data_IF_488470056171
#
_entry.id   IF_488470056171
#
_cell.length_a   1.000
_cell.length_b   1.000
_cell.length_c   1.000
_cell.angle_alpha   90.00
_cell.angle_beta   90.00
_cell.angle_gamma   90.00
#
_symmetry.space_group_name_H-M   'P 1'
#
loop_
_entity.id
_entity.type
_entity.pdbx_description
1 polymer ?
#
# COMPACT_ATOMS: atom_id res chain seq x y z
N UNK A 1 -10.59 10.24 -10.96
CA UNK A 1 -10.93 8.84 -10.49
C UNK A 1 -11.52 8.22 -9.15
N UNK A 2 -11.99 9.05 -8.98
CA UNK A 2 -12.82 8.11 -7.48
C UNK A 2 -14.05 6.87 -7.70
N UNK A 3 -13.96 5.87 -6.70
CA UNK A 3 -14.39 4.87 -6.99
C UNK A 3 -14.01 4.24 -8.36
N UNK A 4 -12.57 4.41 -9.17
CA UNK A 4 -12.09 3.33 -10.43
C UNK A 4 -11.79 1.94 -9.31
N UNK A 5 -11.28 2.38 -7.89
CA UNK A 5 -10.34 1.04 -7.37
C UNK A 5 -11.74 -0.13 -6.83
N UNK A 6 -12.50 0.50 -6.47
CA UNK A 6 -13.97 -0.68 -6.24
C UNK A 6 -15.04 -1.01 -7.68
N UNK A 7 -14.78 0.05 -8.52
CA UNK A 7 -15.52 -0.72 -10.08
C UNK A 7 -14.91 -1.80 -10.65
N UNK A 8 -13.42 -1.84 -10.84
CA UNK A 8 -12.46 -3.23 -11.66
C UNK A 8 -12.20 -4.27 -10.22
N UNK A 9 -12.29 -4.05 -9.29
CA UNK A 9 -12.06 -5.08 -7.89
C UNK A 9 -13.82 -5.99 -8.08
N UNK A 10 -14.61 -4.96 -8.00
CA UNK A 10 -16.08 -6.13 -7.96
C UNK A 10 -16.52 -6.32 -9.82
N UNK A 11 -15.71 -5.59 -10.80
CA UNK A 11 -15.94 -6.46 -11.66
C UNK A 11 -15.08 -7.57 -12.05
N UNK A 12 -13.98 -7.39 -12.17
CA UNK A 12 -13.03 -8.47 -12.17
C UNK A 12 -12.04 -9.44 -11.32
N UNK A 13 -13.20 -8.90 -9.91
CA UNK A 13 -12.62 -9.69 -9.07
C UNK A 13 -12.94 -11.02 -8.92
N UNK A 14 -13.76 -11.90 -9.81
CA UNK A 14 -13.56 -13.11 -9.85
C UNK A 14 -12.74 -13.85 -11.39
N UNK A 15 -11.97 -12.89 -11.85
CA UNK A 15 -11.41 -13.03 -13.16
C UNK A 15 -10.08 -13.73 -12.91
N UNK A 16 -9.82 -15.02 -13.21
CA UNK A 16 -8.52 -16.07 -13.19
C UNK A 16 -7.07 -14.73 -13.31
N UNK A 17 -7.34 -13.93 -14.33
CA UNK A 17 -6.29 -12.98 -13.95
C UNK A 17 -6.69 -12.14 -13.69
N UNK A 18 -7.16 -11.44 -12.78
CA UNK A 18 -6.91 -10.50 -11.56
C UNK A 18 -6.01 -11.10 -10.76
N UNK A 19 -6.65 -12.16 -10.25
CA UNK A 19 -5.91 -12.88 -8.73
C UNK A 19 -5.91 -14.16 -8.73
N UNK A 20 -5.16 -15.06 -9.20
CA UNK A 20 -5.59 -16.77 -9.50
C UNK A 20 -3.87 -17.63 -8.71
N UNK A 21 -4.27 -18.09 -7.85
CA UNK A 21 -3.20 -19.96 -8.03
C UNK A 21 -2.97 -20.56 -9.57
N UNK A 22 -3.56 -20.37 -10.34
CA UNK A 22 -3.19 -20.28 -11.82
C UNK A 22 -2.49 -19.39 -12.45
N UNK A 23 -2.79 -18.25 -12.06
CA UNK A 23 -1.47 -17.11 -12.35
C UNK A 23 -0.53 -17.13 -11.86
N UNK A 24 -0.27 -17.89 -11.08
CA UNK A 24 0.84 -18.09 -9.79
C UNK A 24 1.92 -19.16 -10.88
N UNK A 25 1.14 -19.62 -10.80
CA UNK A 25 1.47 -21.45 -11.51
C UNK A 25 1.93 -21.29 -13.07
N UNK A 26 1.69 -20.57 -13.77
CA UNK A 26 1.62 -20.31 -15.22
C UNK A 26 3.35 -18.64 -15.32
N UNK A 27 2.78 -17.88 -14.47
CA UNK A 27 3.76 -16.28 -15.08
C UNK A 27 4.80 -16.32 -13.20
N UNK A 28 4.53 -17.00 -11.99
CA UNK A 28 5.43 -16.89 -11.23
C UNK A 28 4.65 -15.70 -10.40
N UNK A 29 3.32 -14.99 -10.67
CA UNK A 29 2.94 -14.08 -10.34
C UNK A 29 1.31 -14.38 -9.72
N UNK A 30 1.00 -14.37 -8.77
CA UNK A 30 -0.51 -14.35 -7.79
C UNK A 30 -1.45 -13.11 -9.22
N UNK A 31 -0.89 -12.18 -9.80
CA UNK A 31 -2.18 -11.32 -10.32
C UNK A 31 -0.69 -11.12 -12.16
N UNK A 32 -1.73 -11.71 -12.73
CA UNK A 32 -1.37 -11.93 -14.23
C UNK A 32 -0.87 -9.92 -14.42
N UNK A 33 0.32 -9.72 -14.82
CA UNK A 33 1.00 -8.61 -15.19
C UNK A 33 0.32 -7.84 -15.94
N UNK A 34 0.29 -8.68 -17.20
CA UNK A 34 -0.20 -7.62 -18.49
C UNK A 34 -1.89 -7.56 -18.39
N UNK A 35 -2.77 -8.43 -17.66
CA UNK A 35 -3.54 -7.76 -17.68
C UNK A 35 -4.37 -7.04 -16.70
N UNK A 36 -3.51 -7.04 -15.50
CA UNK A 36 -4.09 -5.87 -14.43
C UNK A 36 -3.02 -4.57 -14.59
N UNK A 37 -1.79 -4.26 -15.07
CA UNK A 37 -1.28 -3.22 -15.35
C UNK A 37 -0.93 -2.67 -16.57
N UNK A 38 -1.62 -3.56 -17.48
CA UNK A 38 -1.54 -2.50 -18.93
C UNK A 38 -3.36 -2.59 -19.64
N UNK A 39 -3.90 -4.24 -19.75
CA UNK A 39 -4.95 -4.27 -20.49
C UNK A 39 -5.97 -3.64 -19.61
N UNK A 40 -6.27 -3.93 -18.17
CA UNK A 40 -7.21 -3.12 -17.48
C UNK A 40 -6.79 -1.39 -17.19
N UNK A 41 -5.45 -0.80 -17.44
CA UNK A 41 -5.81 0.59 -16.98
C UNK A 41 -5.28 1.27 -18.32
N UNK A 42 -5.38 0.34 -19.52
CA UNK A 42 -5.16 1.25 -20.48
C UNK A 42 -6.55 1.23 -21.45
N UNK A 43 -7.41 0.11 -21.36
CA UNK A 43 -8.14 -0.47 -22.38
C UNK A 43 -9.51 -0.42 -21.64
N UNK A 44 -9.42 -1.50 -20.32
CA UNK A 44 -10.58 -1.84 -19.98
C UNK A 44 -11.43 -1.08 -18.94
N UNK A 45 -10.49 -0.35 -18.02
CA UNK A 45 -11.15 0.82 -17.27
C UNK A 45 -10.02 2.10 -17.19
N UNK A 46 -9.89 2.69 -18.01
CA UNK A 46 -8.98 3.88 -18.65
C UNK A 46 -8.25 4.53 -17.28
N UNK A 47 -7.11 4.71 -17.10
CA UNK A 47 -6.38 5.96 -15.82
C UNK A 47 -6.55 7.06 -16.56
N UNK A 48 -6.89 8.26 -16.32
CA UNK A 48 -6.55 9.23 -17.00
C UNK A 48 -5.21 9.71 -16.37
N UNK A 49 -3.83 9.46 -17.33
CA UNK A 49 -2.72 9.70 -17.02
C UNK A 49 -2.38 11.39 -17.11
N UNK A 50 -3.26 11.55 -17.99
CA UNK A 50 -2.72 13.26 -18.19
C UNK A 50 -3.27 13.98 -17.42
N UNK A 51 -4.34 14.03 -16.61
CA UNK A 51 -4.58 14.69 -15.36
C UNK A 51 -3.63 14.53 -14.39
N UNK A 52 -3.44 13.43 -13.90
CA UNK A 52 -2.27 12.95 -13.37
C UNK A 52 -0.69 13.14 -13.33
N UNK A 53 -0.20 13.39 -14.61
CA UNK A 53 1.11 14.38 -14.96
C UNK A 53 0.77 15.60 -14.54
N UNK A 54 -0.18 16.43 -14.86
CA UNK A 54 -0.40 17.40 -15.05
C UNK A 54 -0.43 18.21 -13.52
N UNK A 55 -1.27 16.98 -12.16
CA UNK A 55 -1.40 17.25 -11.20
C UNK A 55 -0.35 18.16 -10.23
N UNK A 56 -0.64 19.14 -9.01
CA UNK A 56 0.65 19.43 -8.53
C UNK A 56 0.55 18.26 -7.46
N UNK A 57 -0.05 17.66 -7.06
CA UNK A 57 -0.09 16.10 -5.84
C UNK A 57 1.29 15.17 -6.21
N UNK A 58 1.88 15.10 -5.43
CA UNK A 58 3.12 14.34 -5.63
C UNK A 58 2.47 12.95 -4.80
N UNK A 59 2.93 11.72 -5.73
CA UNK A 59 2.65 10.44 -5.45
C UNK A 59 4.20 10.19 -5.54
N UNK A 60 3.98 9.37 -4.32
CA UNK A 60 5.01 7.92 -4.32
C UNK A 60 4.98 6.31 -4.33
N UNK A 61 5.10 5.62 -4.55
CA UNK A 61 5.53 4.53 -4.77
C UNK A 61 6.63 4.43 -3.48
N UNK A 62 5.74 3.24 -2.29
CA UNK A 62 7.40 3.01 -1.11
C UNK A 62 7.18 1.10 -1.42
N UNK A 63 8.65 1.26 -2.23
CA UNK A 63 9.14 -0.51 -2.75
C UNK A 63 10.00 -0.85 -1.64
N UNK A 64 10.43 -2.41 -1.83
CA UNK A 64 11.23 -2.97 -0.48
C UNK A 64 12.65 -3.49 -1.84
N UNK A 65 13.49 -2.84 -1.85
CA UNK A 65 14.78 -3.29 -2.26
C UNK A 65 15.65 -4.47 -1.61
N UNK A 66 15.79 -5.24 -2.59
CA UNK A 66 16.06 -6.62 -2.38
C UNK A 66 17.40 -6.58 -1.90
N UNK A 67 18.04 -5.84 -2.47
CA UNK A 67 19.73 -5.62 -2.47
C UNK A 67 19.89 -5.20 -0.83
N UNK A 68 19.23 -4.33 -0.64
CA UNK A 68 19.46 -3.52 0.73
C UNK A 68 19.04 -3.69 1.74
N UNK A 69 17.93 -4.28 1.60
CA UNK A 69 16.64 -4.68 2.42
C UNK A 69 16.03 -3.14 3.12
N UNK A 70 16.16 -2.49 2.23
CA UNK A 70 15.74 -0.86 2.87
C UNK A 70 14.93 -0.30 2.11
N UNK A 71 13.33 0.83 2.31
CA UNK A 71 12.31 1.02 1.85
C UNK A 71 13.32 2.02 0.49
N UNK A 72 12.41 2.54 -0.51
CA UNK A 72 12.65 3.01 -1.85
C UNK A 72 11.55 3.99 -1.66
N UNK A 73 11.24 5.03 -2.13
CA UNK A 73 10.55 5.99 -2.05
C UNK A 73 10.30 6.80 -3.22
N UNK A 74 9.58 6.08 -4.25
CA UNK A 74 9.50 6.46 -5.92
C UNK A 74 8.83 7.56 -6.02
N UNK A 75 9.37 8.85 -6.45
CA UNK A 75 8.25 9.78 -7.10
C UNK A 75 7.56 9.54 -8.54
N UNK A 76 6.62 9.04 -8.37
CA UNK A 76 5.92 8.53 -9.26
C UNK A 76 5.52 10.00 -10.22
N UNK A 77 5.39 10.12 -11.69
CA UNK A 77 5.10 11.62 -12.22
C UNK A 77 4.39 10.58 -13.60
N UNK A 78 4.57 9.56 -14.14
CA UNK A 78 3.46 9.13 -15.20
C UNK A 78 3.32 7.90 -15.42
N UNK A 79 1.99 7.28 -15.00
CA UNK A 79 1.93 6.48 -14.43
C UNK A 79 2.30 5.47 -14.68
N UNK A 80 1.73 5.23 -16.46
CA UNK A 80 2.22 4.53 -17.43
C UNK A 80 3.50 4.37 -17.80
N UNK A 81 4.54 5.33 -17.58
CA UNK A 81 6.17 5.04 -17.17
C UNK A 81 6.40 4.43 -16.28
N UNK A 82 5.74 4.77 -15.11
CA UNK A 82 6.21 4.42 -13.66
C UNK A 82 5.70 2.98 -12.87
N UNK A 83 5.17 2.48 -13.99
CA UNK A 83 3.98 1.58 -13.59
C UNK A 83 4.75 0.23 -12.81
N UNK A 84 6.31 -0.28 -13.13
CA UNK A 84 7.13 -1.02 -12.50
C UNK A 84 7.19 -0.61 -11.14
N UNK A 85 6.98 0.48 -11.04
CA UNK A 85 7.21 0.53 -9.55
C UNK A 85 6.04 0.87 -8.68
N UNK A 86 4.58 0.61 -9.39
CA UNK A 86 3.64 0.44 -8.75
C UNK A 86 3.22 -0.85 -8.36
N UNK A 87 4.25 -1.75 -9.18
CA UNK A 87 3.41 -3.01 -9.53
C UNK A 87 4.92 -4.08 -8.64
N UNK A 88 5.55 -2.79 -8.18
CA UNK A 88 6.86 -3.93 -7.11
C UNK A 88 6.26 -3.05 -6.19
N UNK A 89 5.64 -2.23 -5.51
CA UNK A 89 4.87 -1.54 -4.37
C UNK A 89 3.93 -2.60 -3.75
N UNK A 90 3.25 -3.86 -4.91
CA UNK A 90 1.93 -4.60 -4.70
C UNK A 90 2.44 -6.08 -5.02
N UNK A 91 4.28 -5.90 -4.67
CA UNK A 91 4.56 -7.39 -5.36
C UNK A 91 5.05 -8.30 -4.51
N UNK A 92 3.74 -8.95 -3.38
CA UNK A 92 4.22 -9.24 -2.10
C UNK A 92 5.00 -10.75 -2.46
N UNK A 93 5.98 -10.66 -1.44
CA UNK A 93 6.91 -12.15 -1.29
C UNK A 93 6.43 -13.46 -1.37
N UNK A 94 6.66 -14.72 -2.16
CA UNK A 94 6.44 -15.82 -2.13
C UNK A 94 5.40 -16.13 -3.03
N UNK A 95 4.65 -14.89 -3.60
CA UNK A 95 3.74 -15.06 -4.45
C UNK A 95 3.76 -13.56 -5.93
N UNK A 96 4.92 -13.34 -6.01
CA UNK A 96 5.52 -12.28 -6.89
C UNK A 96 6.52 -12.49 -7.08
N UNK A 97 7.15 -12.38 -8.78
CA UNK A 97 8.52 -12.50 -8.76
C UNK A 97 9.41 -10.43 -8.66
N UNK A 98 10.45 -10.35 -8.41
CA UNK A 98 11.20 -9.77 -7.99
C UNK A 98 11.18 -8.78 -9.01
N UNK A 99 10.89 -7.27 -8.77
CA UNK A 99 10.26 -6.34 -10.43
C UNK A 99 12.17 -6.07 -10.67
N UNK A 100 12.11 -5.59 -11.47
CA UNK A 100 13.33 -4.59 -11.69
C UNK A 100 13.02 -3.53 -12.50
N UNK A 101 13.48 -2.53 -11.92
CA UNK A 101 12.60 -1.08 -11.85
C UNK A 101 13.81 0.08 -11.76
N UNK A 102 14.00 1.08 -12.34
CA UNK A 102 14.67 1.89 -12.24
C UNK A 102 16.39 1.34 -11.58
N UNK A 103 16.90 0.21 -12.42
CA UNK A 103 17.89 -0.11 -11.83
C UNK A 103 17.94 -1.21 -10.46
N UNK A 104 17.19 -1.19 -9.87
CA UNK A 104 17.24 -1.60 -8.87
C UNK A 104 15.86 -2.98 -8.86
N UNK A 105 16.17 -4.01 -7.80
CA UNK A 105 15.44 -5.02 -7.36
C UNK A 105 14.69 -5.44 -6.42
N UNK A 106 13.17 -5.02 -6.99
CA UNK A 106 12.29 -4.15 -5.86
C UNK A 106 10.91 -5.51 -5.73
N UNK A 107 10.11 -5.51 -4.58
CA UNK A 107 9.51 -6.22 -4.08
C UNK A 107 8.71 -5.33 -2.44
N UNK A 108 7.19 -5.68 -2.68
CA UNK A 108 6.16 -4.80 -1.71
C UNK A 108 6.51 -3.93 -0.59
N UNK A 109 6.66 -2.55 -0.76
CA UNK A 109 7.24 -1.91 0.04
C UNK A 109 6.61 -2.27 2.22
N UNK A 110 5.73 -2.52 1.59
CA UNK A 110 5.22 -2.97 3.02
C UNK A 110 6.44 -3.97 4.06
N UNK A 111 7.30 -4.53 3.56
CA UNK A 111 8.22 -5.27 4.03
C UNK A 111 9.46 -4.83 4.91
N UNK A 112 9.26 -3.26 4.44
CA UNK A 112 10.52 -2.86 5.30
C UNK A 112 9.93 -1.08 5.38
N UNK A 113 8.85 -0.65 4.98
CA UNK A 113 8.02 0.21 5.55
C UNK A 113 6.52 0.40 5.08
N UNK A 114 6.13 -0.45 5.85
CA UNK A 114 4.33 -0.62 5.86
C UNK A 114 3.31 0.92 5.83
N UNK A 115 3.80 1.87 6.30
CA UNK A 115 3.17 2.51 7.04
C UNK A 115 4.42 4.28 7.05
N UNK A 116 4.35 4.78 5.73
CA UNK A 116 5.68 5.30 5.29
C UNK A 116 5.87 7.17 6.20
N UNK A 117 5.30 6.99 7.30
CA UNK A 117 4.93 8.02 8.29
C UNK A 117 6.21 9.06 8.14
N UNK A 118 7.62 8.33 8.74
CA UNK A 118 8.71 9.28 9.23
C UNK A 118 9.70 9.85 7.59
N UNK A 119 8.96 8.74 6.76
CA UNK A 119 9.48 9.65 5.31
C UNK A 119 8.68 10.40 4.73
N UNK A 120 7.47 10.77 5.02
CA UNK A 120 6.72 12.05 4.62
C UNK A 120 7.01 12.91 5.51
N UNK A 121 7.40 13.34 7.17
CA UNK A 121 8.12 14.01 7.31
C UNK A 121 9.21 14.66 6.76
N UNK A 122 10.00 13.23 6.65
CA UNK A 122 11.55 13.94 5.73
C UNK A 122 11.59 14.93 4.81
N UNK A 123 10.25 14.35 4.10
CA UNK A 123 9.73 15.21 2.93
C UNK A 123 9.09 16.08 2.75
N UNK A 124 9.38 16.78 4.43
CA UNK A 124 8.35 18.38 4.85
C UNK A 124 7.05 18.17 4.79
N UNK A 125 6.41 16.89 5.02
CA UNK A 125 4.94 16.91 5.11
C UNK A 125 4.58 17.08 6.42
N UNK A 126 4.43 18.19 7.33
CA UNK A 126 4.54 18.37 8.65
C UNK A 126 3.09 17.87 9.46
N UNK A 127 2.23 17.72 8.41
CA UNK A 127 0.50 17.47 9.17
C UNK A 127 -0.20 16.48 7.74
N UNK A 128 0.32 15.09 8.29
CA UNK A 128 -0.41 13.73 7.71
C UNK A 128 -1.72 13.10 8.27
N UNK A 129 -2.06 12.65 7.08
CA UNK A 129 -3.34 11.75 7.37
C UNK A 129 -2.81 10.33 7.40
N UNK A 130 -3.02 9.79 8.28
CA UNK A 130 -2.76 8.07 8.33
C UNK A 130 -4.15 7.46 7.89
N UNK A 131 -4.49 6.48 7.05
CA UNK A 131 -5.39 5.86 6.86
C UNK A 131 -4.65 4.41 7.19
N UNK A 132 -5.09 3.81 7.74
CA UNK A 132 -5.01 2.27 8.82
C UNK A 132 -5.93 1.59 7.95
N UNK A 133 -5.40 0.01 7.67
CA UNK A 133 -6.50 -0.77 7.32
C UNK A 133 -6.96 -1.95 8.37
N UNK A 134 -6.10 -1.65 9.48
CA UNK A 134 -6.65 -2.45 10.83
C UNK A 134 -7.51 -1.66 12.01
N UNK A 135 -8.33 -2.10 12.29
CA UNK A 135 -8.90 -1.63 13.59
C UNK A 135 -7.54 -0.54 15.15
N UNK A 136 -8.55 -0.20 16.04
CA UNK A 136 -7.41 0.22 16.92
C UNK A 136 -6.70 -0.94 17.64
N UNK A 137 -5.74 -0.96 18.39
CA UNK A 137 -5.06 -1.80 19.22
C UNK A 137 -4.91 -3.25 18.32
N UNK A 138 -4.80 -3.17 17.14
CA UNK A 138 -4.08 -4.22 16.24
C UNK A 138 -2.08 -4.05 16.34
N UNK A 139 -2.08 -5.12 16.52
CA UNK A 139 -0.29 -5.28 16.89
C UNK A 139 -0.20 -6.33 15.79
N UNK A 140 0.99 -6.58 15.17
CA UNK A 140 1.52 -7.32 13.86
C UNK A 140 2.55 -8.65 15.17
N UNK A 141 1.55 -9.61 14.61
CA UNK A 141 2.67 -10.78 15.05
C UNK A 141 3.54 -11.22 14.58
N UNK A 142 4.71 -12.36 15.02
CA UNK A 142 5.69 -12.67 14.33
C UNK A 142 5.45 -13.80 13.11
N UNK A 143 5.98 -13.20 11.85
CA UNK A 143 5.47 -14.41 10.85
C UNK A 143 6.59 -15.93 11.01
N UNK A 144 5.80 -16.94 10.88
CA UNK A 144 6.90 -18.27 10.54
C UNK A 144 7.32 -18.34 9.34
N UNK A 145 7.40 -17.28 8.68
CA UNK A 145 7.85 -17.81 7.18
C UNK A 145 9.34 -17.39 7.16
N UNK A 146 10.17 -17.56 8.14
CA UNK A 146 11.39 -16.93 7.68
C UNK A 146 12.58 -17.95 7.39
N UNK A 147 11.96 -19.48 7.60
CA UNK A 147 12.42 -20.34 6.63
C UNK A 147 12.43 -19.85 5.27
N UNK A 148 11.42 -19.85 4.60
CA UNK A 148 11.01 -19.96 3.27
C UNK A 148 11.22 -18.47 2.73
N UNK A 149 11.57 -17.28 3.39
CA UNK A 149 12.29 -16.29 3.02
C UNK A 149 13.94 -16.90 2.80
N UNK A 150 14.51 -17.62 3.56
CA UNK A 150 15.94 -18.33 3.69
C UNK A 150 16.07 -18.89 2.32
N UNK A 151 15.03 -19.86 1.80
CA UNK A 151 14.89 -20.53 0.67
C UNK A 151 14.74 -19.51 -0.13
N UNK A 152 13.94 -18.98 -0.07
CA UNK A 152 13.51 -17.51 -1.62
C UNK A 152 14.58 -16.93 -1.95
N UNK A 153 15.39 -16.20 -0.97
CA UNK A 153 15.77 -14.54 -0.85
C UNK A 153 17.37 -15.27 -0.25
N UNK A 154 17.43 -16.26 -0.08
CA UNK A 154 18.45 -16.40 0.26
C UNK A 154 20.02 -15.67 -0.15
N UNK A 155 20.00 -15.44 -1.34
CA UNK A 155 20.52 -14.61 -2.25
C UNK A 155 21.11 -12.75 -1.44
N UNK A 156 19.86 -12.55 -0.97
CA UNK A 156 19.40 -11.38 -0.09
C UNK A 156 19.41 -11.54 1.29
N UNK A 157 20.42 -11.60 2.15
CA UNK A 157 19.99 -11.72 3.57
C UNK A 157 19.68 -10.52 4.33
N UNK A 158 20.25 -9.12 3.82
CA UNK A 158 19.24 -8.08 4.31
C UNK A 158 18.07 -8.30 4.24
N UNK A 159 17.51 -8.50 3.12
CA UNK A 159 15.84 -8.65 2.51
C UNK A 159 15.09 -9.68 3.48
N UNK A 160 16.14 -10.72 3.91
CA UNK A 160 15.60 -12.04 4.62
C UNK A 160 15.20 -11.56 5.89
N UNK A 161 16.59 -10.81 6.41
CA UNK A 161 16.14 -10.32 7.90
C UNK A 161 14.93 -8.78 7.67
N UNK A 162 14.73 -8.26 7.11
CA UNK A 162 13.54 -7.18 6.66
C UNK A 162 12.06 -8.16 6.98
N UNK A 163 12.37 -9.30 6.53
CA UNK A 163 11.06 -10.19 6.41
C UNK A 163 10.49 -11.10 7.75
N UNK A 164 11.75 -11.12 8.38
CA UNK A 164 11.42 -11.96 9.87
C UNK A 164 11.35 -10.72 10.94
N UNK A 165 12.06 -9.27 10.56
CA UNK A 165 11.88 -8.33 11.17
C UNK A 165 10.25 -7.21 11.12
N UNK A 166 10.02 -7.54 10.60
CA UNK A 166 8.76 -6.91 9.77
C UNK A 166 7.37 -6.69 10.71
N UNK A 167 7.18 -7.85 11.47
CA UNK A 167 6.01 -7.63 12.60
C UNK A 167 6.76 -6.54 13.88
N UNK A 168 8.54 -6.52 14.04
CA UNK A 168 8.84 -5.48 14.92
C UNK A 168 8.61 -3.87 14.52
N UNK A 169 9.12 -3.80 13.26
CA UNK A 169 9.31 -2.47 12.17
C UNK A 169 7.49 -1.95 12.09
N UNK A 170 6.34 -2.92 11.80
CA UNK A 170 4.82 -2.59 11.68
C UNK A 170 4.80 -1.95 13.19
N UNK A 171 4.65 -3.03 13.90
CA UNK A 171 4.61 -2.14 15.27
C UNK A 171 5.20 -0.97 16.20
N UNK A 172 6.48 -0.53 15.33
CA UNK A 172 7.06 0.58 15.71
C UNK A 172 6.12 1.74 15.31
N UNK A 173 6.46 1.41 13.44
CA UNK A 173 5.12 2.55 12.71
C UNK A 173 3.82 3.06 13.64
N UNK A 174 3.38 1.62 14.15
CA UNK A 174 2.15 1.98 15.52
C UNK A 174 2.15 2.68 15.95
N UNK A 175 3.00 3.04 17.20
CA UNK A 175 3.91 3.63 18.34
C UNK A 175 4.09 4.90 17.91
N UNK A 176 4.44 5.12 16.60
CA UNK A 176 5.17 6.42 16.07
C UNK A 176 3.82 7.26 15.88
N UNK A 177 2.91 6.81 14.84
CA UNK A 177 1.94 7.52 14.37
C UNK A 177 1.08 7.61 16.33
N UNK A 178 0.72 7.17 16.72
CA UNK A 178 -0.34 7.19 18.62
C UNK A 178 0.08 8.26 18.76
N UNK A 179 2.01 8.46 18.86
CA UNK A 179 2.75 9.53 19.65
C UNK A 179 2.25 10.67 18.52
N UNK A 180 2.85 10.86 17.13
CA UNK A 180 2.45 12.21 16.63
C UNK A 180 0.96 12.35 16.51
N UNK A 181 0.19 11.72 16.56
CA UNK A 181 -1.38 11.62 16.85
C UNK A 181 -1.87 12.53 18.30
N UNK A 182 -1.00 12.25 19.44
CA UNK A 182 -1.43 12.73 20.54
C UNK A 182 -0.75 13.86 19.97
N UNK A 183 0.88 14.38 19.29
CA UNK A 183 1.25 15.92 18.94
C UNK A 183 0.49 16.81 17.90
N UNK A 184 -0.64 16.07 17.81
CA UNK A 184 -1.60 16.63 17.08
C UNK A 184 -0.60 17.16 15.34
N UNK A 185 0.59 15.78 15.18
CA UNK A 185 0.79 16.49 13.85
C UNK A 185 0.15 15.10 12.74
N UNK A 186 -0.34 14.09 13.25
CA UNK A 186 -1.14 13.12 12.60
C UNK A 186 -3.13 12.78 12.79
N UNK A 187 -3.57 12.66 12.08
CA UNK A 187 -5.11 12.70 11.97
C UNK A 187 -5.18 11.05 11.38
N UNK A 188 -5.35 10.34 12.42
CA UNK A 188 -6.07 9.01 11.82
C UNK A 188 -7.18 8.18 11.29
N UNK A 189 -7.05 7.81 10.18
CA UNK A 189 -8.45 7.05 10.10
C UNK A 189 -8.27 5.32 9.67
N UNK A 190 -9.53 4.79 10.41
CA UNK A 190 -9.22 3.56 10.65
C UNK A 190 -10.11 2.59 10.73
N UNK A 191 -10.70 1.52 10.58
CA UNK A 191 -11.93 0.78 10.47
C UNK A 191 -12.62 0.79 11.65
N UNK A 192 -13.50 1.09 12.28
CA UNK A 192 -14.45 0.99 13.05
C UNK A 192 -14.73 -0.13 13.74
N UNK A 193 -14.41 -0.99 12.89
CA UNK A 193 -14.86 -2.78 13.42
C UNK A 193 -13.77 -3.65 12.36
N UNK A 194 -13.49 -4.33 12.59
CA UNK A 194 -12.78 -5.53 11.81
C UNK A 194 -14.11 -6.41 10.91
N UNK A 195 -13.60 -6.26 9.80
CA UNK A 195 -14.25 -7.52 8.36
C UNK A 195 -13.49 -8.27 8.28
N UNK A 196 -13.84 -9.56 8.33
CA UNK A 196 -13.16 -10.73 7.70
C UNK A 196 -13.19 -10.82 6.47
N UNK A 197 -11.94 -10.55 5.79
CA UNK A 197 -11.72 -10.31 4.68
C UNK A 197 -10.39 -11.34 4.48
N UNK A 198 -10.57 -12.26 3.28
CA UNK A 198 -9.14 -13.04 2.68
C UNK A 198 -8.45 -11.83 2.26
N UNK A 199 -6.94 -12.39 2.10
CA UNK A 199 -5.93 -11.75 1.10
C UNK A 199 -6.47 -12.06 -0.37
N UNK A 200 -7.05 -12.85 -0.64
CA UNK A 200 -8.34 -13.19 -2.37
C UNK A 200 -9.43 -13.33 -1.53
N UNK A 201 -10.13 -12.21 -1.72
CA UNK A 201 -11.52 -12.07 -1.67
C UNK A 201 -12.53 -12.21 -2.81
N UNK A 202 -12.56 -13.20 -3.53
CA UNK A 202 -13.57 -13.25 -4.42
C UNK A 202 -14.79 -13.07 -4.64
N UNK A 203 -15.50 -12.66 -3.15
CA UNK A 203 -17.10 -12.42 -2.97
C UNK A 203 -16.67 -10.58 -2.99
N UNK A 204 -17.53 -10.19 -4.32
CA UNK A 204 -18.16 -9.04 -4.15
C UNK A 204 -18.85 -8.56 -3.18
N UNK A 205 -19.84 -9.23 -2.57
CA UNK A 205 -20.32 -8.63 -1.31
C UNK A 205 -19.52 -8.22 0.02
N UNK A 206 -18.59 -8.87 -0.24
CA UNK A 206 -17.54 -8.41 0.86
C UNK A 206 -16.65 -7.43 0.68
N UNK A 207 -15.69 -7.41 -0.47
CA UNK A 207 -15.05 -6.36 -0.76
C UNK A 207 -15.92 -5.73 -0.76
N UNK A 208 -17.31 -5.17 -1.11
CA UNK A 208 -18.37 -3.88 -1.10
C UNK A 208 -18.69 -3.48 0.38
N UNK A 209 -18.83 -4.48 1.18
CA UNK A 209 -18.45 -4.05 2.51
C UNK A 209 -17.45 -3.64 3.40
N UNK A 210 -16.39 -3.77 2.71
CA UNK A 210 -15.38 -3.47 3.75
C UNK A 210 -15.34 -1.91 2.76
N UNK A 211 -15.26 -1.92 1.72
CA UNK A 211 -15.29 -0.16 1.16
C UNK A 211 -16.54 0.51 1.41
N UNK A 212 -17.70 0.47 2.05
CA UNK A 212 -18.73 0.65 2.64
C UNK A 212 -18.64 1.31 3.94
N UNK A 213 -17.85 0.40 4.65
CA UNK A 213 -17.04 0.66 6.18
C UNK A 213 -16.42 2.22 5.97
N UNK A 214 -15.28 1.55 5.09
CA UNK A 214 -14.36 3.06 5.05
C UNK A 214 -14.42 3.86 4.76
N UNK A 215 -15.60 3.89 3.32
CA UNK A 215 -16.08 5.65 3.45
C UNK A 215 -17.29 6.32 4.46
N UNK A 216 -17.89 5.20 5.38
CA UNK A 216 -18.30 5.45 6.38
C UNK A 216 -17.97 5.91 7.61
N UNK A 217 -16.56 5.56 7.51
CA UNK A 217 -15.68 5.90 8.82
C UNK A 217 -14.38 7.23 8.56
N UNK A 218 -14.59 7.39 7.72
CA UNK A 218 -13.61 8.28 6.39
C UNK A 218 -14.73 10.03 6.90
N UNK A 219 -15.99 9.57 6.44
CA UNK A 219 -16.95 10.68 6.86
C UNK A 219 -17.11 11.15 7.75
N UNK A 220 -17.60 10.05 8.61
CA UNK A 220 -17.45 10.24 9.92
C UNK A 220 -16.33 11.44 11.04
N UNK A 221 -15.11 11.41 10.30
CA UNK A 221 -14.14 11.98 10.78
C UNK A 221 -14.11 13.40 9.70
N UNK A 222 -14.85 13.57 8.59
CA UNK A 222 -14.38 14.67 7.59
C UNK A 222 -14.44 15.73 8.20
N UNK A 223 -15.13 16.29 9.37
CA UNK A 223 -15.05 17.97 9.60
C UNK A 223 -13.93 17.93 10.45
N UNK A 224 -12.78 16.74 10.87
CA UNK A 224 -12.13 16.56 11.94
C UNK A 224 -10.74 16.80 10.98
N UNK A 225 -11.11 16.61 9.61
CA UNK A 225 -9.98 16.17 8.79
C UNK A 225 -9.99 17.78 7.69
N UNK A 226 -11.12 18.31 7.70
CA UNK A 226 -11.01 19.83 7.09
C UNK A 226 -10.36 20.83 8.41
N UNK A 227 -10.47 20.96 9.59
CA UNK A 227 -10.02 21.41 10.49
C UNK A 227 -9.16 21.20 10.81
N UNK A 228 -8.30 19.67 10.80
CA UNK A 228 -6.57 19.47 11.42
C UNK A 228 -6.06 19.84 9.76
N UNK A 229 -6.35 20.03 8.36
CA UNK A 229 -5.50 20.20 7.36
C UNK A 229 -6.01 21.98 7.20
N UNK A 230 -6.89 22.67 7.89
CA UNK A 230 -6.50 24.44 7.82
C UNK A 230 -6.03 24.72 8.96
N UNK A 231 -5.74 23.94 9.66
CA UNK A 231 -4.57 24.49 11.13
C UNK A 231 -5.23 25.23 11.98
N UNK A 232 -5.15 25.22 13.06
CA UNK A 232 -5.25 26.96 14.37
C UNK A 232 -4.88 28.23 13.40
N UNK A 233 -5.93 28.54 13.25
CA UNK A 233 -5.71 30.12 12.51
C UNK A 233 -4.93 30.85 13.96
N UNK A 234 -5.46 30.59 14.65
CA UNK A 234 -4.78 31.15 16.19
C UNK A 234 -3.39 31.22 16.94
N UNK A 235 -2.35 30.32 16.15
CA UNK A 235 -1.65 30.40 16.30
C UNK A 235 -0.42 31.30 16.13
N UNK A 236 -0.82 32.43 14.89
CA UNK A 236 -0.58 33.50 14.63
C UNK A 236 -1.25 34.60 15.23
N UNK A 237 -0.97 35.13 16.25
CA UNK A 237 -1.16 36.06 17.10
C UNK A 237 0.37 36.39 18.06
#
# INVERSE_FOLDING_TARGET
QAGRTIRYNLKYGGDYRFMSFRSLLLSGNMVDTQFCYHELPEKLDPFDNETFMHSKTKFYAVCSNVETGSPEYVLCRDMFKDIDFLRASASMPFVSQIVKAGGMKLLDGGITDSIPLTAAFKLGFERNIVVQTRPEGYRKKPARTGWLAKMFYGKYPKFVEAIKQRHLMYNRELDEIEQMRAARRVLVIRPSRSVKIGKMEPNPEIVREMYELGRYDAIAVLDSVKKFLQGDKNEKG
#
